data_IF_620983384875
#
_entry.id   IF_620983384875
#
_cell.length_a   1.000
_cell.length_b   1.000
_cell.length_c   1.000
_cell.angle_alpha   90.00
_cell.angle_beta   90.00
_cell.angle_gamma   90.00
#
_symmetry.space_group_name_H-M   'P 1'
#
loop_
_entity.id
_entity.type
_entity.pdbx_description
1 polymer ?
#
# COMPACT_ATOMS: atom_id res chain seq x y z
N UNK A 1 -17.89 -11.24 7.53
CA UNK A 1 -17.41 -11.00 6.65
C UNK A 1 -16.33 -10.65 6.46
N UNK A 2 -15.49 -11.44 5.62
CA UNK A 2 -13.74 -11.70 4.86
C UNK A 2 -13.60 -10.68 3.63
N UNK A 3 -13.89 -9.91 4.05
CA UNK A 3 -12.68 -8.33 2.37
C UNK A 3 -11.67 -8.20 2.97
N UNK A 4 -10.97 -8.95 2.50
CA UNK A 4 -9.51 -8.30 3.29
C UNK A 4 -8.71 -7.87 1.85
N UNK A 5 -7.88 -6.53 2.03
CA UNK A 5 -7.33 -5.69 0.72
C UNK A 5 -5.70 -5.39 1.32
N UNK A 6 -5.15 -4.77 2.40
CA UNK A 6 -3.90 -4.98 2.43
C UNK A 6 -3.18 -5.93 3.30
N UNK A 7 -1.99 -6.66 3.21
CA UNK A 7 -1.01 -7.47 4.03
C UNK A 7 -0.15 -7.05 4.17
N UNK A 8 0.62 -7.14 5.45
CA UNK A 8 1.77 -6.47 5.95
C UNK A 8 2.40 -8.13 7.04
N UNK A 9 3.46 -8.66 6.80
CA UNK A 9 4.31 -9.73 7.52
C UNK A 9 5.72 -9.18 7.98
N UNK A 10 4.90 -9.17 9.58
CA UNK A 10 6.89 -9.47 10.37
C UNK A 10 6.71 -9.89 11.37
N UNK A 11 7.60 -10.71 11.57
CA UNK A 11 7.96 -11.58 12.88
C UNK A 11 7.06 -12.43 12.76
N UNK A 12 6.08 -13.66 12.06
CA UNK A 12 5.26 -14.33 11.69
C UNK A 12 3.79 -13.72 12.46
N UNK A 13 3.43 -12.42 12.06
CA UNK A 13 2.56 -11.89 12.56
C UNK A 13 2.03 -11.52 11.08
N UNK A 14 0.92 -11.77 10.59
CA UNK A 14 -0.05 -10.82 9.42
C UNK A 14 -0.59 -10.01 10.05
N UNK A 15 -0.65 -8.49 9.84
CA UNK A 15 -1.08 -7.54 10.32
C UNK A 15 -2.06 -7.39 8.22
N UNK A 16 -3.78 -7.23 8.73
CA UNK A 16 -4.79 -7.34 7.70
C UNK A 16 -5.40 -5.72 7.63
N UNK A 17 -5.46 -5.72 6.57
CA UNK A 17 -6.63 -3.99 6.54
C UNK A 17 -7.82 -4.89 5.95
N UNK A 18 -8.92 -4.57 6.65
CA UNK A 18 -10.44 -5.06 5.67
C UNK A 18 -11.67 -3.72 5.67
N UNK A 19 -11.58 -3.95 4.33
CA UNK A 19 -13.17 -3.34 3.89
C UNK A 19 -14.26 -4.08 4.79
N UNK A 20 -15.37 -2.77 4.74
CA UNK A 20 -16.62 -2.65 4.82
C UNK A 20 -17.02 -2.59 6.34
N UNK A 21 -16.24 -3.53 7.25
CA UNK A 21 -16.44 -3.28 8.15
C UNK A 21 -14.57 -3.14 8.68
N UNK A 22 -14.38 -2.01 8.52
CA UNK A 22 -13.04 -0.96 8.52
C UNK A 22 -11.98 -1.17 9.93
N UNK A 23 -11.32 -2.10 9.76
CA UNK A 23 -10.56 -2.75 10.57
C UNK A 23 -9.00 -2.94 10.44
N UNK A 24 -8.46 -2.70 11.15
CA UNK A 24 -6.37 -3.65 11.27
C UNK A 24 -6.33 -4.68 12.01
N UNK A 25 -6.21 -5.43 11.39
CA UNK A 25 -6.15 -6.86 12.37
C UNK A 25 -4.89 -7.68 12.68
N UNK A 26 -4.09 -8.25 13.38
CA UNK A 26 -3.46 -9.22 13.52
C UNK A 26 -3.69 -10.41 13.75
N UNK A 27 -2.87 -11.70 12.94
CA UNK A 27 -2.63 -12.92 13.22
C UNK A 27 -1.55 -13.31 13.57
N UNK A 28 -1.69 -14.37 14.45
CA UNK A 28 -0.33 -15.59 14.22
C UNK A 28 -0.18 -15.77 13.34
N UNK A 29 0.49 -16.61 11.92
CA UNK A 29 1.03 -17.38 11.17
C UNK A 29 1.27 -18.43 11.83
N UNK A 30 0.18 -19.44 11.49
CA UNK A 30 0.78 -20.91 11.90
C UNK A 30 -0.12 -22.04 10.93
N UNK A 31 0.86 -22.57 9.84
CA UNK A 31 0.07 -23.40 9.09
C UNK A 31 -0.64 -23.95 9.20
N UNK A 32 -0.31 -25.11 10.43
CA UNK A 32 -1.32 -26.14 11.26
C UNK A 32 -2.39 -25.73 11.86
N UNK A 33 -2.31 -24.47 12.84
CA UNK A 33 -2.85 -23.99 12.97
C UNK A 33 -3.59 -22.56 13.33
N UNK A 34 -4.08 -22.15 12.32
CA UNK A 34 -4.63 -21.02 12.00
C UNK A 34 -5.72 -20.41 12.92
N UNK A 35 -5.63 -19.26 13.75
CA UNK A 35 -6.22 -18.87 15.01
C UNK A 35 -7.01 -17.60 14.50
N UNK A 36 -8.30 -17.00 15.11
CA UNK A 36 -8.72 -15.98 14.71
C UNK A 36 -7.41 -14.04 14.98
N UNK A 37 -7.65 -13.34 14.82
CA UNK A 37 -7.44 -11.76 15.22
C UNK A 37 -7.15 -12.38 16.58
N UNK A 38 -6.08 -12.07 17.10
CA UNK A 38 -5.28 -12.23 18.64
C UNK A 38 -5.30 -10.70 18.72
N UNK A 39 -5.30 -9.40 17.95
CA UNK A 39 -5.36 -7.95 18.10
C UNK A 39 -6.56 -7.71 17.19
N UNK A 40 -6.38 -6.15 17.44
CA UNK A 40 -7.27 -5.10 16.51
C UNK A 40 -6.67 -3.97 17.05
N UNK A 41 -6.10 -3.37 15.97
CA UNK A 41 -5.43 -2.38 15.75
C UNK A 41 -6.51 -0.64 15.93
N UNK A 42 -6.65 0.36 15.95
CA UNK A 42 -6.41 1.58 15.96
C UNK A 42 -5.88 2.50 15.00
N UNK A 43 -6.76 2.50 13.75
CA UNK A 43 -6.23 3.18 12.34
C UNK A 43 -5.98 4.31 12.26
N UNK A 44 -6.71 5.44 13.46
CA UNK A 44 -6.47 6.82 13.90
C UNK A 44 -7.24 7.47 12.76
N UNK A 45 -7.79 6.95 11.53
CA UNK A 45 -8.29 7.78 10.65
C UNK A 45 -9.76 7.85 11.40
N UNK A 46 -10.93 8.69 11.67
CA UNK A 46 -12.62 7.89 11.66
C UNK A 46 -12.74 7.48 11.08
N UNK A 47 -13.64 6.02 11.40
CA UNK A 47 -14.22 5.29 10.34
C UNK A 47 -14.98 6.30 9.26
N UNK A 48 -15.76 6.98 9.70
CA UNK A 48 -16.77 7.83 8.56
C UNK A 48 -16.16 8.26 7.24
N UNK A 49 -14.73 8.59 7.62
CA UNK A 49 -14.15 9.32 6.59
C UNK A 49 -13.35 8.06 5.43
N UNK A 50 -13.78 6.94 5.68
CA UNK A 50 -13.67 5.83 5.22
C UNK A 50 -14.89 5.49 4.03
N UNK A 51 -14.55 5.24 3.25
CA UNK A 51 -15.82 4.86 2.29
C UNK A 51 -16.00 3.89 2.18
N UNK A 52 -17.54 3.03 2.63
CA UNK A 52 -18.18 1.89 2.72
C UNK A 52 -17.73 0.58 1.94
N UNK A 53 -16.91 0.46 0.64
CA UNK A 53 -15.92 0.07 -0.33
C UNK A 53 -14.79 0.08 -0.64
N UNK A 54 -13.76 1.19 0.64
CA UNK A 54 -12.50 1.57 0.02
C UNK A 54 -11.87 1.33 1.13
N UNK A 55 -10.90 0.07 2.24
CA UNK A 55 -10.47 -0.42 3.02
C UNK A 55 -9.05 0.84 2.60
N UNK A 56 -7.98 -0.17 3.74
CA UNK A 56 -7.02 -0.20 3.82
C UNK A 56 -5.93 -0.87 2.38
N UNK A 57 -5.84 -0.08 1.60
CA UNK A 57 -4.75 -1.05 0.08
C UNK A 57 -3.69 -0.87 0.74
N UNK A 58 -2.99 -0.29 1.20
CA UNK A 58 -1.72 -0.11 1.65
C UNK A 58 -1.60 -0.68 3.38
N UNK A 59 -1.21 -1.50 3.95
CA UNK A 59 -0.94 -2.02 5.18
C UNK A 59 0.66 -1.87 5.16
N UNK A 60 1.88 -1.48 5.58
CA UNK A 60 2.92 -1.84 5.56
C UNK A 60 4.01 -1.48 6.51
N UNK A 61 4.95 -2.38 7.05
CA UNK A 61 6.18 -1.69 8.08
C UNK A 61 7.03 -0.39 7.13
N UNK A 62 7.45 0.14 8.22
CA UNK A 62 8.84 1.10 7.92
C UNK A 62 10.14 0.15 7.90
N UNK A 63 10.88 0.95 7.53
CA UNK A 63 12.85 0.32 7.65
C UNK A 63 12.41 0.38 9.36
N UNK A 64 13.55 -0.70 9.56
CA UNK A 64 13.85 -0.47 11.45
C UNK A 64 14.36 0.60 11.91
N UNK A 65 15.30 0.79 10.85
CA UNK A 65 16.67 1.57 10.83
C UNK A 65 16.22 3.09 10.52
N UNK A 66 15.09 3.38 9.61
CA UNK A 66 14.58 4.78 9.54
C UNK A 66 14.01 5.70 10.55
N UNK A 67 13.48 6.42 9.94
CA UNK A 67 12.79 7.42 11.11
C UNK A 67 11.79 6.87 11.70
N UNK A 68 10.66 6.01 11.26
CA UNK A 68 9.39 5.04 11.90
C UNK A 68 9.93 3.94 12.78
N UNK A 69 11.10 3.67 12.59
CA UNK A 69 11.68 2.85 13.54
C UNK A 69 10.77 1.27 13.44
N UNK A 70 10.34 1.00 12.39
CA UNK A 70 9.91 -0.58 11.74
C UNK A 70 8.22 -0.27 12.02
N UNK A 71 7.56 1.00 12.68
CA UNK A 71 6.65 1.47 12.85
C UNK A 71 5.89 0.64 11.29
N UNK A 72 4.12 1.14 12.13
CA UNK A 72 3.18 0.20 11.09
C UNK A 72 2.21 1.48 10.14
N UNK A 73 2.05 1.44 9.16
CA UNK A 73 1.79 2.32 8.25
C UNK A 73 0.62 1.57 7.19
N UNK A 74 -0.39 2.54 7.37
CA UNK A 74 -1.90 2.42 6.70
C UNK A 74 -2.05 3.43 5.01
N UNK A 75 -2.15 2.96 4.39
CA UNK A 75 -2.63 4.22 3.29
C UNK A 75 -4.28 3.64 2.47
N UNK A 76 -5.36 4.57 2.47
CA UNK A 76 -6.74 4.27 1.93
C UNK A 76 -6.70 3.83 0.48
N UNK A 77 -7.76 3.51 -0.25
CA UNK A 77 -7.18 3.61 -1.52
C UNK A 77 -7.95 5.10 -2.24
N UNK A 78 -8.75 5.72 -1.55
CA UNK A 78 -9.42 7.24 -1.88
C UNK A 78 -10.38 7.11 -0.77
N UNK A 79 -9.86 7.48 0.41
CA UNK A 79 -10.89 8.18 1.23
C UNK A 79 -9.74 9.35 1.50
N UNK A 80 -10.90 10.65 1.07
CA UNK A 80 -10.33 12.17 0.91
C UNK A 80 -10.21 13.07 1.83
N UNK A 81 -9.43 13.45 2.74
CA UNK A 81 -9.61 14.79 3.20
C UNK A 81 -10.68 15.91 2.15
N UNK A 82 -10.83 17.05 3.00
CA UNK A 82 -11.48 18.26 2.32
C UNK A 82 -10.66 19.15 0.76
N UNK A 83 -9.75 18.50 0.80
CA UNK A 83 -8.63 18.80 -0.35
C UNK A 83 -8.54 18.53 -1.31
N UNK A 84 -9.05 16.94 -1.11
CA UNK A 84 -8.70 16.16 -1.94
C UNK A 84 -7.96 15.02 -1.95
N UNK A 85 -6.90 15.18 -0.75
CA UNK A 85 -5.60 14.15 -0.34
C UNK A 85 -6.64 13.03 0.39
N UNK A 86 -5.60 11.65 0.02
CA UNK A 86 -5.62 10.41 0.50
C UNK A 86 -5.62 10.68 2.18
N UNK A 87 -6.00 9.65 2.96
CA UNK A 87 -6.02 9.67 4.06
C UNK A 87 -4.91 8.56 4.18
N UNK A 88 -4.23 8.40 5.14
CA UNK A 88 -3.13 7.40 5.76
C UNK A 88 -2.70 7.64 7.17
N UNK A 89 -2.23 7.12 7.82
CA UNK A 89 -1.99 6.82 9.38
C UNK A 89 -0.71 6.18 9.10
N UNK A 90 0.52 6.79 10.11
CA UNK A 90 1.33 6.05 10.96
C UNK A 90 0.49 5.72 12.43
N UNK A 91 0.38 4.22 12.25
CA UNK A 91 -0.53 3.29 13.35
C UNK A 91 0.41 3.10 14.82
N UNK A 92 1.34 2.78 14.35
CA UNK A 92 2.79 2.48 15.22
C UNK A 92 3.85 2.94 15.25
N UNK A 93 4.80 3.48 15.88
CA UNK A 93 6.00 3.83 16.16
C UNK A 93 5.86 5.43 16.73
N UNK A 94 7.28 5.83 16.62
CA UNK A 94 7.25 7.44 16.97
C UNK A 94 6.76 8.38 16.43
N UNK A 95 6.09 8.68 15.13
CA UNK A 95 5.01 9.76 14.83
C UNK A 95 4.16 9.08 14.59
N UNK A 96 3.64 8.42 15.32
CA UNK A 96 2.39 8.10 15.27
C UNK A 96 1.01 8.85 15.09
N UNK A 97 0.20 8.88 13.79
CA UNK A 97 -0.42 9.79 13.70
C UNK A 97 -0.90 9.95 11.89
N UNK A 98 -2.54 10.78 11.92
CA UNK A 98 -2.76 10.74 10.47
C UNK A 98 -2.35 11.57 9.60
N UNK A 99 -1.99 11.78 8.72
CA UNK A 99 -0.99 12.49 7.34
C UNK A 99 -2.05 11.96 5.95
N UNK A 100 -1.73 12.99 5.35
CA UNK A 100 -2.62 13.00 4.07
C UNK A 100 -1.20 12.31 2.40
N UNK A 101 -1.46 11.88 1.81
CA UNK A 101 -1.09 11.60 0.83
C UNK A 101 -1.63 12.54 -0.51
N UNK A 102 -0.62 13.30 -1.03
CA UNK A 102 -1.32 14.52 -2.08
C UNK A 102 -1.89 13.63 -3.39
N UNK A 103 -3.05 13.51 -3.70
CA UNK A 103 -3.74 12.95 -4.74
C UNK A 103 -3.20 13.74 -6.13
N UNK A 104 -2.81 12.96 -7.27
CA UNK A 104 -1.97 13.72 -8.20
C UNK A 104 -2.67 12.74 -9.98
N UNK A 105 -3.82 13.47 -10.43
CA UNK A 105 -4.75 13.19 -11.38
C UNK A 105 -6.00 11.88 -11.01
N UNK A 106 -6.24 10.89 -11.46
CA UNK A 106 -7.23 9.77 -11.86
C UNK A 106 -6.49 8.86 -10.82
N UNK A 107 -5.59 8.40 -10.15
CA UNK A 107 -4.89 7.38 -9.60
C UNK A 107 -5.37 7.48 -8.40
N UNK A 108 -5.48 5.84 -8.18
CA UNK A 108 -6.18 5.79 -6.49
C UNK A 108 -5.21 4.49 -5.67
N UNK A 109 -4.77 4.45 -4.62
CA UNK A 109 -4.08 3.35 -4.07
C UNK A 109 -4.13 2.12 -4.04
N UNK A 110 -3.57 1.01 -4.27
CA UNK A 110 -3.30 -0.26 -4.71
C UNK A 110 -2.81 -0.62 -3.42
N UNK A 111 -1.34 -0.67 -3.61
CA UNK A 111 -0.29 -1.00 -2.79
C UNK A 111 0.79 -0.23 -2.16
N UNK A 112 1.31 -0.61 -1.12
CA UNK A 112 2.46 0.20 -0.70
C UNK A 112 3.56 -0.43 0.45
N UNK A 113 5.33 -0.16 -0.48
CA UNK A 113 6.26 -0.87 0.64
C UNK A 113 7.35 0.08 1.03
N UNK A 114 7.70 -0.08 1.88
CA UNK A 114 9.00 0.80 2.04
C UNK A 114 10.26 0.50 1.81
N UNK A 115 10.58 1.87 0.90
CA UNK A 115 12.09 1.22 0.59
C UNK A 115 13.41 1.51 1.92
N UNK A 116 14.65 0.69 1.08
CA UNK A 116 15.61 0.64 2.66
C UNK A 116 15.87 1.96 2.93
N UNK A 117 15.91 3.11 1.93
CA UNK A 117 16.65 4.12 2.66
C UNK A 117 14.85 5.14 3.43
N UNK A 118 14.17 4.34 3.28
CA UNK A 118 13.11 5.17 4.36
C UNK A 118 11.74 5.65 3.64
N UNK A 119 11.83 6.10 2.16
CA UNK A 119 10.88 6.39 1.64
C UNK A 119 9.64 4.99 1.12
N UNK A 120 8.53 5.48 1.38
CA UNK A 120 7.18 4.99 1.09
C UNK A 120 7.36 5.04 -0.45
N UNK A 121 7.41 3.71 -1.08
CA UNK A 121 6.94 3.28 -3.13
C UNK A 121 5.35 2.73 -2.80
N UNK A 122 4.64 3.89 -3.32
CA UNK A 122 3.22 3.50 -3.72
C UNK A 122 2.92 3.43 -5.28
N UNK A 123 2.39 2.00 -4.94
CA UNK A 123 1.59 1.17 -6.64
C UNK A 123 0.15 2.40 -6.19
N UNK A 124 0.04 2.50 -7.65
CA UNK A 124 -1.30 3.29 -7.67
C UNK A 124 -1.89 2.77 -8.91
N UNK A 125 -3.42 2.83 -9.28
CA UNK A 125 -4.07 2.44 -10.42
C UNK A 125 -4.82 3.39 -10.84
N UNK A 126 -5.14 3.40 -11.77
CA UNK A 126 -6.31 4.03 -12.77
C UNK A 126 -7.36 3.24 -13.81
N UNK A 127 -8.28 3.26 -13.47
CA UNK A 127 -9.39 2.57 -14.73
C UNK A 127 -10.24 3.55 -15.38
N UNK A 128 -10.48 3.46 -16.85
CA UNK A 128 -11.59 3.75 -17.55
C UNK A 128 -11.74 3.06 -18.77
N UNK A 129 -13.15 3.27 -19.11
CA UNK A 129 -13.44 2.06 -20.55
C UNK A 129 -13.18 2.64 -21.80
N UNK A 130 -12.26 3.80 -22.28
CA UNK A 130 -11.92 4.80 -22.61
C UNK A 130 -10.36 4.25 -23.03
N UNK A 131 -9.92 4.25 -21.82
CA UNK A 131 -7.97 4.27 -21.53
C UNK A 131 -7.65 3.06 -21.33
N UNK A 132 -8.72 1.58 -20.87
CA UNK A 132 -8.16 0.87 -20.20
C UNK A 132 -7.58 1.26 -18.70
N UNK A 133 -6.50 -0.01 -18.24
CA UNK A 133 -6.04 0.17 -17.13
C UNK A 133 -4.44 0.43 -17.48
N UNK A 134 -4.44 1.44 -16.18
CA UNK A 134 -2.93 1.78 -15.69
C UNK A 134 -2.36 1.89 -14.51
N UNK A 135 -1.32 1.86 -14.22
CA UNK A 135 -0.33 2.06 -13.27
C UNK A 135 0.64 2.82 -13.04
N UNK A 136 1.23 3.41 -11.48
CA UNK A 136 2.04 4.25 -11.56
C UNK A 136 3.04 3.78 -10.31
N UNK A 137 4.31 3.42 -10.41
CA UNK A 137 4.92 4.08 -8.60
C UNK A 137 5.17 5.18 -8.36
N UNK A 138 5.22 5.32 -7.21
CA UNK A 138 5.35 7.12 -6.86
C UNK A 138 6.29 6.75 -6.10
N UNK A 139 7.23 7.43 -5.99
CA UNK A 139 8.41 7.52 -4.51
C UNK A 139 7.84 8.40 -3.24
N UNK A 140 7.24 8.07 -2.12
CA UNK A 140 6.86 9.58 -1.46
C UNK A 140 7.85 9.15 -0.51
N UNK A 141 8.41 10.45 -0.48
CA UNK A 141 9.47 11.30 0.44
C UNK A 141 9.08 10.65 2.29
N UNK A 142 10.28 9.68 2.72
CA UNK A 142 9.76 9.21 4.14
C UNK A 142 9.77 10.89 4.97
N UNK A 143 10.22 11.50 5.09
CA UNK A 143 10.50 12.50 5.81
C UNK A 143 8.72 13.49 6.17
N UNK A 144 7.85 13.19 4.63
CA UNK A 144 6.90 13.49 4.45
C UNK A 144 5.35 12.78 5.07
N UNK A 145 5.76 11.30 5.71
CA UNK A 145 5.24 10.31 6.23
C UNK A 145 5.20 10.95 7.46
N UNK A 146 4.50 11.86 8.05
CA UNK A 146 4.36 12.46 9.35
C UNK A 146 2.97 13.00 9.76
N UNK A 147 2.71 13.01 10.67
CA UNK A 147 1.43 13.31 11.21
C UNK A 147 1.19 14.44 11.16
N UNK A 148 -0.02 14.98 10.61
CA UNK A 148 -0.63 16.09 9.83
C UNK A 148 0.22 17.14 8.91
N UNK A 149 1.09 15.99 8.02
CA UNK A 149 1.90 16.36 6.55
C UNK A 149 0.63 15.89 5.69
N UNK A 150 1.33 17.04 4.15
CA UNK A 150 0.36 16.53 2.91
C UNK A 150 1.87 15.64 2.20
N UNK A 151 2.23 14.39 2.64
CA UNK A 151 3.02 13.37 2.07
C UNK A 151 2.80 13.43 0.35
N UNK A 152 3.97 13.61 -0.13
CA UNK A 152 4.05 13.76 -2.03
C UNK A 152 5.43 13.28 -2.34
N UNK A 153 5.86 13.27 -3.46
CA UNK A 153 7.27 13.10 -3.93
C UNK A 153 7.12 12.49 -5.68
N UNK A 154 8.30 12.04 -6.47
CA UNK A 154 8.02 11.71 -8.13
C UNK A 154 7.49 10.57 -7.96
N UNK A 155 6.76 10.57 -8.87
CA UNK A 155 6.29 9.26 -10.11
C UNK A 155 7.85 8.78 -10.57
N UNK A 156 8.26 7.69 -10.38
CA UNK A 156 9.31 7.01 -10.31
C UNK A 156 8.89 6.15 -12.25
N UNK A 157 7.80 5.73 -12.31
CA UNK A 157 7.07 4.84 -13.30
C UNK A 157 5.56 4.69 -13.48
N UNK A 158 5.52 5.17 -14.80
CA UNK A 158 3.90 5.24 -15.42
C UNK A 158 3.83 4.32 -16.88
N UNK A 159 2.90 3.38 -16.68
CA UNK A 159 2.53 2.30 -17.89
C UNK A 159 1.47 2.47 -17.89
N UNK A 160 0.73 1.73 -19.15
CA UNK A 160 -0.73 1.53 -19.71
C UNK A 160 -0.89 -0.24 -20.28
N UNK A 161 -2.28 -0.04 -21.07
CA UNK A 161 -2.19 -1.23 -21.55
C UNK A 161 -0.88 -0.99 -23.17
N UNK A 162 -0.45 -0.30 -23.33
CA UNK A 162 0.66 -0.24 -24.61
C UNK A 162 1.78 -1.08 -24.06
N UNK A 163 2.33 -1.42 -22.35
CA UNK A 163 2.77 -1.59 -22.12
C UNK A 163 2.72 -3.39 -21.38
N UNK A 164 3.38 -3.89 -20.88
CA UNK A 164 2.99 -5.41 -20.42
C UNK A 164 2.38 -5.43 -18.73
N UNK A 165 1.65 -4.43 -18.98
CA UNK A 165 0.61 -4.79 -17.31
C UNK A 165 -0.72 -4.79 -17.54
N UNK A 166 -1.44 -4.94 -16.42
CA UNK A 166 -2.76 -5.47 -16.29
C UNK A 166 -3.13 -4.60 -14.83
N UNK A 167 -4.62 -4.90 -14.21
CA UNK A 167 -4.29 -4.30 -13.08
C UNK A 167 -3.47 -5.09 -11.75
N UNK A 168 -2.43 -4.28 -11.94
CA UNK A 168 -1.27 -4.47 -10.82
C UNK A 168 -2.35 -3.54 -9.46
N UNK A 169 -1.99 -4.84 -8.65
CA UNK A 169 -2.82 -4.59 -7.05
C UNK A 169 -1.75 -4.94 -6.13
N UNK A 170 -0.58 -5.53 -6.46
CA UNK A 170 -0.15 -5.91 -5.18
C UNK A 170 1.52 -5.66 -5.52
N UNK A 171 2.63 -5.03 -4.13
CA UNK A 171 3.57 -4.30 -4.55
C UNK A 171 4.32 -5.07 -3.54
N UNK A 172 6.03 -5.66 -3.61
CA UNK A 172 6.90 -5.48 -2.67
C UNK A 172 7.97 -5.16 -3.03
N UNK A 173 8.87 -5.18 -2.01
CA UNK A 173 9.80 -4.32 -2.21
C UNK A 173 11.34 -5.23 -1.48
N UNK A 174 12.09 -5.81 -2.14
CA UNK A 174 13.36 -7.07 -1.73
C UNK A 174 14.19 -7.35 -2.30
N UNK A 175 15.54 -7.27 -1.54
CA UNK A 175 17.05 -7.42 -1.96
C UNK A 175 17.27 -8.75 -2.08
N UNK A 176 17.72 -9.05 -3.95
CA UNK A 176 18.13 -10.36 -4.24
C UNK A 176 19.40 -10.56 -4.14
N UNK A 177 19.80 -11.39 -4.29
CA UNK A 177 21.13 -12.14 -3.79
C UNK A 177 22.17 -11.81 -4.04
N UNK A 178 22.30 -10.91 -5.08
CA UNK A 178 23.37 -10.01 -5.76
C UNK A 178 23.21 -8.35 -5.39
N UNK A 179 22.82 -8.65 -4.15
CA UNK A 179 22.28 -7.30 -3.88
C UNK A 179 21.53 -6.04 -4.47
N UNK A 180 21.05 -6.83 -5.88
CA UNK A 180 20.05 -5.66 -6.46
C UNK A 180 18.13 -5.30 -5.57
N UNK A 181 18.39 -4.29 -5.63
CA UNK A 181 16.97 -3.75 -5.05
C UNK A 181 16.07 -3.84 -5.96
N UNK A 182 15.01 -4.82 -5.70
CA UNK A 182 13.92 -5.36 -6.33
C UNK A 182 12.40 -4.77 -6.32
N UNK A 183 11.82 -4.71 -7.05
CA UNK A 183 10.55 -4.29 -6.74
C UNK A 183 9.88 -5.25 -7.80
N UNK A 184 8.85 -5.97 -6.95
CA UNK A 184 7.42 -7.39 -7.26
C UNK A 184 6.34 -6.48 -7.74
N UNK A 185 5.14 -7.10 -8.52
CA UNK A 185 4.40 -6.62 -8.91
C UNK A 185 3.70 -7.76 -9.21
N UNK A 186 2.47 -7.55 -8.58
CA UNK A 186 1.62 -9.05 -9.17
C UNK A 186 0.20 -7.77 -9.62
N UNK A 187 -0.38 -8.83 -10.29
CA UNK A 187 -2.26 -8.35 -11.27
C UNK A 187 -3.14 -9.29 -11.01
N UNK A 188 -4.27 -8.74 -10.12
CA UNK A 188 -5.84 -9.60 -9.81
C UNK A 188 -6.24 -9.83 -11.29
N UNK A 189 -6.58 -10.63 -12.12
CA UNK A 189 -7.83 -10.68 -13.18
C UNK A 189 -8.90 -10.38 -12.82
N UNK A 190 -9.33 -10.60 -11.38
CA UNK A 190 -11.06 -9.85 -11.54
C UNK A 190 -11.58 -11.14 -11.54
N UNK A 191 -11.39 -12.21 -12.11
CA UNK A 191 -12.00 -13.61 -12.26
C UNK A 191 -12.42 -13.37 -13.96
N UNK A 192 -11.56 -12.17 -14.38
CA UNK A 192 -12.09 -11.77 -15.78
C UNK A 192 -11.07 -12.56 -16.60
N UNK A 193 -11.73 -13.03 -18.04
CA UNK A 193 -11.25 -13.97 -18.90
C UNK A 193 -9.95 -12.66 -19.78
N UNK A 194 -10.42 -11.32 -19.66
CA UNK A 194 -9.76 -10.46 -20.59
C UNK A 194 -8.21 -9.94 -19.87
N UNK A 195 -8.30 -10.46 -18.72
CA UNK A 195 -7.49 -9.97 -17.57
C UNK A 195 -6.39 -11.03 -17.29
N UNK A 196 -4.95 -10.79 -17.28
CA UNK A 196 -3.66 -11.21 -16.82
C UNK A 196 -3.22 -11.22 -15.73
N UNK A 197 -2.94 -13.02 -15.07
CA UNK A 197 -2.52 -12.81 -14.30
C UNK A 197 -0.81 -12.70 -14.21
N UNK A 198 -0.27 -11.72 -14.07
CA UNK A 198 1.08 -11.16 -14.11
C UNK A 198 2.02 -11.58 -13.26
N UNK A 199 3.36 -11.90 -13.47
CA UNK A 199 3.86 -11.77 -11.74
C UNK A 199 5.68 -10.31 -13.05
N UNK A 200 5.50 -9.25 -12.12
CA UNK A 200 6.65 -8.57 -12.79
C UNK A 200 7.87 -8.23 -11.78
N UNK A 201 8.80 -8.00 -12.27
CA UNK A 201 10.09 -7.86 -11.27
C UNK A 201 10.97 -6.47 -12.01
N UNK A 202 11.07 -5.59 -11.23
CA UNK A 202 12.51 -4.54 -12.23
C UNK A 202 13.01 -4.17 -10.57
N UNK A 203 14.20 -4.24 -11.33
CA UNK A 203 15.27 -3.59 -10.28
C UNK A 203 15.47 -2.28 -9.97
N UNK A 204 15.13 -1.70 -9.33
CA UNK A 204 15.37 -0.25 -8.70
C UNK A 204 16.57 0.05 -8.88
N UNK A 205 17.09 1.09 -9.67
CA UNK A 205 17.92 2.39 -9.31
C UNK A 205 18.02 3.25 -8.62
N UNK A 206 18.75 3.84 -7.79
CA UNK A 206 19.16 4.66 -7.30
C UNK A 206 19.82 5.74 -8.69
N UNK A 207 19.58 7.31 -8.73
CA UNK A 207 20.10 7.75 -9.28
C UNK A 207 21.47 8.54 -9.24
#
# INVERSE_FOLDING_TARGET
EVDAEGLALKDGIATVGFERNHRVAQFRIDPDDMKPQFRQLDFLIPAWELRRNRGFETVTHANPDGQHQGGLVVVSEKSLDKSGNIYAAVVEGPHKGVFTVKRNGNFDIADGAFLPDGDLLLLERSFSMAGGVKMRLRRIYGESVEKGAVADGPVLMQADMGYQIDNMEGLDVWTRDDGALMVSLVSDDNHSMLQRNLYLEFVLHED
#
